data_IF_585087866615
#
_entry.id   IF_585087866615
#
_cell.length_a   1.000
_cell.length_b   1.000
_cell.length_c   1.000
_cell.angle_alpha   90.00
_cell.angle_beta   90.00
_cell.angle_gamma   90.00
#
_symmetry.space_group_name_H-M   'P 1'
#
loop_
_entity.id
_entity.type
_entity.pdbx_description
1 polymer ?
#
# COMPACT_ATOMS: atom_id res chain seq x y z
N UNK A 1 0.53 -8.73 2.10
CA UNK A 1 0.40 -9.27 3.54
C UNK A 1 -0.65 -9.69 3.56
N UNK A 2 -1.64 -10.39 4.92
CA UNK A 2 -2.75 -11.72 4.79
C UNK A 2 -3.55 -11.23 6.03
N UNK A 3 -4.45 -11.32 5.92
CA UNK A 3 -5.68 -11.72 7.07
C UNK A 3 -6.31 -12.92 7.57
N UNK A 4 -5.60 -12.59 9.26
CA UNK A 4 -6.08 -14.02 9.48
C UNK A 4 -7.36 -14.05 9.97
N UNK A 5 -7.80 -12.99 11.18
CA UNK A 5 -9.26 -13.11 11.10
C UNK A 5 -10.18 -11.84 11.17
N UNK A 6 -11.19 -12.06 11.03
CA UNK A 6 -12.12 -10.27 10.66
C UNK A 6 -13.02 -10.92 11.32
N UNK A 7 -14.22 -9.89 12.21
CA UNK A 7 -15.20 -9.59 12.87
C UNK A 7 -15.44 -8.21 12.72
N UNK A 8 -16.92 -8.54 12.78
CA UNK A 8 -18.10 -7.34 11.93
C UNK A 8 -18.47 -6.82 13.82
N UNK A 9 -17.85 -5.59 13.81
CA UNK A 9 -18.29 -5.42 15.14
C UNK A 9 -18.92 -4.25 15.09
N UNK A 10 -20.68 -4.36 15.25
CA UNK A 10 -21.80 -3.79 15.18
C UNK A 10 -22.24 -2.64 15.99
N UNK A 11 -21.33 -2.67 17.05
CA UNK A 11 -22.04 -2.18 18.19
C UNK A 11 -20.77 -0.89 18.06
N UNK A 12 -19.50 -1.11 17.83
CA UNK A 12 -18.28 -0.13 17.59
C UNK A 12 -18.61 0.91 15.97
N UNK A 13 -19.44 0.09 15.32
CA UNK A 13 -19.55 -0.06 13.59
C UNK A 13 -17.84 0.41 12.94
N UNK A 14 -17.67 -0.99 13.15
CA UNK A 14 -16.34 -1.38 12.50
C UNK A 14 -16.11 -2.66 12.08
N UNK A 15 -14.83 -2.77 11.47
CA UNK A 15 -14.44 -4.40 11.40
C UNK A 15 -13.02 -3.98 12.37
N UNK A 16 -13.18 -5.58 12.90
CA UNK A 16 -11.90 -5.47 13.71
C UNK A 16 -11.27 -6.81 13.38
N UNK A 17 -9.73 -7.02 12.82
CA UNK A 17 -9.14 -7.54 12.22
C UNK A 17 -7.55 -8.00 12.73
N UNK A 18 -7.11 -9.21 12.48
CA UNK A 18 -5.40 -9.62 12.57
C UNK A 18 -4.44 -9.95 11.65
N UNK A 19 -4.22 -9.13 11.17
CA UNK A 19 -2.74 -9.56 10.23
C UNK A 19 -1.47 -10.34 10.00
N UNK A 20 -1.51 -11.16 9.55
CA UNK A 20 -0.80 -12.55 9.36
C UNK A 20 0.77 -12.52 10.46
N UNK A 21 1.03 -11.01 10.76
CA UNK A 21 2.54 -10.48 11.86
C UNK A 21 1.95 -10.14 13.24
N UNK A 22 0.34 -10.60 13.31
CA UNK A 22 -0.14 -10.45 14.67
C UNK A 22 -0.79 -8.84 14.92
N UNK A 23 -0.67 -8.28 14.29
CA UNK A 23 -1.42 -6.61 14.59
C UNK A 23 -2.80 -6.58 14.52
N UNK A 24 -3.01 -6.09 15.14
CA UNK A 24 -4.98 -5.94 15.55
C UNK A 24 -5.15 -4.53 14.71
N UNK A 25 -5.91 -4.12 13.81
CA UNK A 25 -6.48 -3.56 12.87
C UNK A 25 -7.77 -2.72 13.15
N UNK A 26 -8.50 -2.04 13.17
CA UNK A 26 -10.00 -1.39 12.57
C UNK A 26 -10.07 -0.79 11.19
N UNK A 27 -11.41 -1.08 10.63
CA UNK A 27 -11.87 -0.04 9.29
C UNK A 27 -12.94 0.11 9.56
N UNK A 28 -13.18 1.48 9.80
CA UNK A 28 -14.64 2.07 10.06
C UNK A 28 -16.00 2.03 9.32
N UNK A 29 -17.11 1.68 9.77
CA UNK A 29 -18.19 1.62 8.07
C UNK A 29 -18.11 2.76 7.60
N UNK A 30 -18.00 3.55 7.96
CA UNK A 30 -18.22 5.25 7.56
C UNK A 30 -17.31 5.34 6.52
N UNK A 31 -16.18 4.21 6.20
CA UNK A 31 -15.05 4.64 5.10
C UNK A 31 -15.98 3.35 3.77
N UNK A 32 -16.71 2.84 3.95
CA UNK A 32 -17.27 1.83 3.32
C UNK A 32 -18.27 2.35 1.65
N UNK A 33 -18.15 1.89 0.82
CA UNK A 33 -18.63 2.07 -0.27
C UNK A 33 -20.13 2.26 -0.14
N UNK A 34 -20.55 0.93 0.42
CA UNK A 34 -21.62 0.14 0.54
C UNK A 34 -22.12 -0.05 2.21
N UNK A 35 -22.68 1.17 2.58
CA UNK A 35 -23.23 2.00 4.37
C UNK A 35 -24.05 0.61 4.51
N UNK A 36 -23.79 0.33 5.75
CA UNK A 36 -25.10 -0.75 6.80
C UNK A 36 -25.23 0.47 6.92
N UNK A 37 -26.85 0.25 7.57
CA UNK A 37 -27.70 0.97 7.89
C UNK A 37 -29.06 0.40 9.23
N UNK A 38 -29.46 1.23 9.56
CA UNK A 38 -30.43 0.21 10.88
C UNK A 38 -31.62 -0.90 10.31
N UNK A 39 -31.63 -0.31 9.00
CA UNK A 39 -32.83 -1.73 8.27
C UNK A 39 -31.79 -2.60 7.31
N UNK A 40 -30.33 -2.27 7.73
CA UNK A 40 -29.69 -3.16 6.38
C UNK A 40 -28.10 -3.35 7.19
N UNK A 41 -28.02 -4.03 7.97
CA UNK A 41 -26.70 -4.40 8.86
C UNK A 41 -26.19 -5.37 8.55
N UNK A 42 -24.76 -5.35 8.30
CA UNK A 42 -23.95 -6.52 8.40
C UNK A 42 -24.01 -7.43 9.00
N UNK A 43 -24.39 -8.53 8.00
CA UNK A 43 -25.11 -10.04 8.21
C UNK A 43 -24.10 -11.05 8.42
N UNK A 44 -22.92 -10.66 7.47
CA UNK A 44 -21.41 -11.84 7.58
C UNK A 44 -20.40 -11.04 6.68
N UNK A 45 -19.48 -11.65 7.00
CA UNK A 45 -17.99 -11.09 7.14
C UNK A 45 -16.89 -12.11 6.53
N UNK A 46 -16.01 -12.24 6.08
CA UNK A 46 -15.11 -12.90 5.54
C UNK A 46 -13.57 -12.18 5.05
N UNK A 47 -12.79 -13.32 5.28
CA UNK A 47 -11.73 -13.31 4.67
C UNK A 47 -11.97 -13.44 3.40
N UNK A 48 -11.57 -12.81 2.02
CA UNK A 48 -11.79 -13.15 0.63
C UNK A 48 -11.06 -13.95 0.25
N UNK A 49 -10.54 -15.40 -0.29
CA UNK A 49 -9.55 -16.19 -1.14
C UNK A 49 -9.51 -15.76 -2.48
N UNK A 50 -10.47 -14.87 -3.23
CA UNK A 50 -10.28 -14.24 -4.29
C UNK A 50 -8.81 -13.34 -4.21
N UNK A 51 -8.90 -12.46 -3.34
CA UNK A 51 -7.93 -11.33 -3.45
C UNK A 51 -6.63 -12.23 -2.75
N UNK A 52 -6.54 -13.69 -2.77
CA UNK A 52 -5.65 -14.02 -1.98
C UNK A 52 -5.35 -13.90 -0.76
N UNK A 53 -6.29 -13.86 0.29
CA UNK A 53 -6.27 -13.30 1.27
C UNK A 53 -5.98 -12.08 1.95
N UNK A 54 -5.53 -11.26 1.23
CA UNK A 54 -5.26 -9.70 1.32
C UNK A 54 -6.50 -8.93 1.39
N UNK A 55 -7.67 -8.76 1.57
CA UNK A 55 -8.73 -8.09 1.95
C UNK A 55 -9.82 -8.73 2.22
N UNK A 56 -11.30 -8.44 2.95
CA UNK A 56 -12.06 -9.22 2.97
C UNK A 56 -13.46 -8.57 2.51
N UNK A 57 -14.71 -9.51 2.14
CA UNK A 57 -16.04 -9.40 1.56
C UNK A 57 -16.85 -9.27 3.26
N UNK A 58 -17.95 -8.34 2.85
CA UNK A 58 -18.87 -8.03 3.98
C UNK A 58 -20.32 -8.17 3.18
N UNK A 59 -21.37 -8.57 3.42
CA UNK A 59 -22.45 -8.74 3.17
C UNK A 59 -23.53 -7.88 3.82
N UNK A 60 -24.52 -7.32 3.54
CA UNK A 60 -25.26 -7.05 3.96
C UNK A 60 -26.57 -7.67 4.14
N UNK A 61 -27.80 -7.08 5.26
CA UNK A 61 -28.95 -7.79 5.54
C UNK A 61 -29.53 -8.36 3.79
N UNK A 62 -29.73 -7.11 3.18
CA UNK A 62 -30.67 -6.96 1.78
C UNK A 62 -29.31 -7.80 1.03
N UNK A 63 -28.46 -8.25 1.06
CA UNK A 63 -27.65 -9.52 0.23
C UNK A 63 -26.46 -8.43 -0.92
N UNK A 64 -26.35 -7.09 -0.61
CA UNK A 64 -25.44 -6.28 -1.43
C UNK A 64 -24.42 -7.09 -0.14
N UNK A 65 -23.17 -6.63 -1.03
CA UNK A 65 -21.56 -7.01 -0.47
C UNK A 65 -20.75 -6.43 -1.43
N UNK A 66 -19.31 -6.01 -1.04
CA UNK A 66 -18.32 -5.62 -1.32
C UNK A 66 -17.01 -5.62 -0.50
N UNK A 67 -15.94 -5.66 -1.21
CA UNK A 67 -14.28 -6.42 -0.93
C UNK A 67 -13.67 -5.20 -0.38
N UNK A 68 -13.30 -5.09 0.25
CA UNK A 68 -11.95 -3.73 1.13
C UNK A 68 -11.03 -4.94 1.40
N UNK A 69 -9.78 -4.02 0.20
CA UNK A 69 -8.38 -4.71 0.37
C UNK A 69 -7.88 -4.42 1.42
N UNK A 70 -6.57 -5.10 1.92
CA UNK A 70 -5.95 -4.34 3.04
C UNK A 70 -5.30 -3.35 3.11
N UNK A 71 -4.68 -2.87 1.75
CA UNK A 71 -4.00 -1.86 1.64
C UNK A 71 -5.19 -0.65 2.34
N UNK A 72 -6.06 -0.23 2.12
CA UNK A 72 -7.28 0.72 2.40
C UNK A 72 -7.37 0.48 3.83
N UNK A 73 -7.15 -0.67 4.76
CA UNK A 73 -7.25 -0.73 6.46
C UNK A 73 -5.70 -0.13 6.54
N UNK A 74 -4.88 -0.63 5.91
CA UNK A 74 -3.12 0.03 6.91
C UNK A 74 -3.26 1.28 6.31
N UNK A 75 -3.67 2.14 5.09
CA UNK A 75 -4.10 3.09 5.00
C UNK A 75 -4.47 3.88 5.73
N UNK A 76 -5.91 3.46 6.42
CA UNK A 76 -6.66 4.39 7.36
C UNK A 76 -5.93 4.09 8.39
N UNK A 77 -5.63 2.60 8.98
CA UNK A 77 -4.52 2.79 10.61
C UNK A 77 -3.34 3.82 10.49
N UNK A 78 -2.64 4.27 9.44
CA UNK A 78 -1.43 5.08 9.29
C UNK A 78 -0.58 3.82 9.76
N UNK A 79 -0.32 3.05 9.27
CA UNK A 79 0.45 2.13 9.05
C UNK A 79 2.42 2.37 8.70
N UNK A 80 3.04 2.07 9.53
CA UNK A 80 3.93 3.29 9.46
C UNK A 80 4.63 2.22 8.35
N UNK A 81 4.71 0.88 7.88
CA UNK A 81 5.49 0.17 7.26
C UNK A 81 4.50 0.33 5.86
N UNK A 82 3.65 -0.09 5.90
CA UNK A 82 3.00 0.25 4.53
C UNK A 82 3.16 1.47 3.93
N UNK A 83 3.05 2.88 4.70
CA UNK A 83 3.17 4.02 4.26
C UNK A 83 4.42 4.24 3.89
N UNK A 84 5.66 3.77 4.47
CA UNK A 84 6.99 3.63 3.96
C UNK A 84 7.13 2.75 2.71
N UNK A 85 6.76 1.58 2.41
CA UNK A 85 6.38 1.13 0.93
C UNK A 85 5.69 1.40 -0.07
N UNK A 86 4.72 1.92 0.27
CA UNK A 86 3.68 3.08 -0.42
C UNK A 86 4.93 4.48 -1.29
N UNK A 87 5.84 4.89 -0.52
CA UNK A 87 6.47 5.94 -0.62
C UNK A 87 7.87 5.99 -1.55
N UNK A 88 8.04 4.47 -1.35
CA UNK A 88 9.38 3.91 -1.87
C UNK A 88 8.65 3.26 -3.43
N UNK A 89 7.18 2.63 -3.30
CA UNK A 89 6.96 2.43 -5.13
C UNK A 89 6.74 4.10 -5.76
N UNK A 90 5.94 4.41 -5.23
CA UNK A 90 6.15 6.22 -5.64
C UNK A 90 7.02 6.75 -6.25
N UNK A 91 8.77 6.30 -5.21
CA UNK A 91 10.04 7.06 -5.99
C UNK A 91 10.51 5.93 -6.80
N UNK A 92 10.01 4.39 -6.71
CA UNK A 92 10.03 3.74 -7.74
C UNK A 92 9.76 4.15 -9.30
N UNK A 93 8.19 3.85 -9.17
CA UNK A 93 7.85 4.47 -10.39
C UNK A 93 7.97 5.84 -11.31
N UNK A 94 8.69 6.52 -10.06
CA UNK A 94 8.70 8.12 -11.12
C UNK A 94 10.86 8.44 -11.69
N UNK A 95 11.45 7.00 -10.89
CA UNK A 95 12.41 6.87 -11.39
C UNK A 95 12.25 6.05 -12.89
N UNK A 96 11.55 5.17 -12.98
CA UNK A 96 11.57 4.49 -14.03
C UNK A 96 10.69 5.20 -15.25
N UNK A 97 10.04 5.75 -14.51
CA UNK A 97 9.45 7.34 -16.14
C UNK A 97 10.51 8.21 -16.25
N UNK A 98 11.46 8.58 -15.52
CA UNK A 98 12.68 9.10 -15.65
C UNK A 98 13.50 8.83 -16.66
N UNK A 99 14.09 7.41 -16.63
CA UNK A 99 14.67 6.54 -17.69
C UNK A 99 14.12 6.10 -18.87
N UNK A 100 12.98 5.95 -18.64
CA UNK A 100 12.47 6.10 -19.99
C UNK A 100 12.11 7.33 -21.15
N UNK A 101 11.54 8.33 -20.20
CA UNK A 101 11.63 9.83 -20.68
C UNK A 101 13.38 10.64 -21.42
N UNK A 102 14.50 10.27 -20.42
CA UNK A 102 15.66 10.79 -20.94
C UNK A 102 16.37 10.12 -21.65
N UNK A 103 15.86 8.39 -22.06
CA UNK A 103 16.72 7.81 -22.80
C UNK A 103 18.37 7.45 -22.53
N UNK A 104 18.42 8.19 -20.98
CA UNK A 104 19.85 7.69 -20.56
C UNK A 104 20.01 6.33 -20.56
N UNK A 105 21.38 5.91 -20.61
CA UNK A 105 21.56 4.20 -20.94
C UNK A 105 22.00 3.69 -19.09
N UNK A 106 21.64 2.33 -18.93
CA UNK A 106 21.37 2.05 -17.90
C UNK A 106 22.95 2.28 -17.37
N UNK A 107 23.61 1.80 -17.84
CA UNK A 107 25.13 2.26 -17.99
C UNK A 107 25.68 3.14 -17.21
N UNK A 108 25.56 4.38 -18.15
CA UNK A 108 25.53 5.75 -17.26
C UNK A 108 24.93 5.88 -16.28
N UNK A 109 23.68 5.34 -15.84
CA UNK A 109 22.76 5.57 -14.63
C UNK A 109 24.08 4.78 -13.17
N UNK A 110 24.28 3.52 -13.45
CA UNK A 110 25.23 3.13 -12.68
C UNK A 110 26.64 3.63 -12.41
N UNK A 111 27.00 4.24 -13.26
CA UNK A 111 28.61 4.88 -13.28
C UNK A 111 28.32 6.58 -12.46
N UNK A 112 26.83 6.84 -12.60
CA UNK A 112 26.92 8.14 -11.76
C UNK A 112 26.26 8.12 -10.18
N UNK A 113 25.38 6.56 -10.07
CA UNK A 113 25.64 6.17 -8.55
C UNK A 113 26.77 5.48 -7.75
N UNK A 114 27.55 5.24 -8.97
CA UNK A 114 29.25 4.66 -8.16
C UNK A 114 28.43 3.01 -8.13
N UNK A 115 27.59 2.23 -8.58
CA UNK A 115 26.90 0.77 -7.96
C UNK A 115 27.16 0.62 -9.64
N UNK A 116 26.52 -0.93 -8.99
CA UNK A 116 26.90 -2.12 -10.20
C UNK A 116 25.68 -1.83 -11.04
N UNK A 117 25.05 -2.40 -12.54
CA UNK A 117 24.48 -2.59 -13.42
C UNK A 117 23.42 -3.28 -12.51
N UNK A 118 23.42 -4.56 -12.02
CA UNK A 118 22.78 -5.69 -11.15
C UNK A 118 21.85 -5.16 -9.98
N UNK A 119 22.39 -4.04 -9.45
CA UNK A 119 22.22 -3.28 -8.23
C UNK A 119 21.01 -2.14 -8.64
N UNK A 120 21.06 -1.45 -10.00
CA UNK A 120 20.46 -0.40 -10.52
C UNK A 120 19.64 -1.52 -11.19
N UNK A 121 19.50 -2.02 -11.61
CA UNK A 121 18.16 -3.10 -11.92
C UNK A 121 17.21 -3.27 -10.68
N UNK A 122 17.95 -4.00 -9.57
CA UNK A 122 17.46 -3.97 -8.26
C UNK A 122 16.20 -2.91 -7.90
N UNK A 123 17.04 -1.56 -8.03
CA UNK A 123 16.22 -0.04 -7.51
C UNK A 123 15.31 0.26 -8.55
N UNK A 124 15.42 -0.45 -9.77
CA UNK A 124 14.06 -0.05 -11.09
C UNK A 124 13.15 -0.73 -10.78
N UNK A 125 13.72 -1.82 -10.36
CA UNK A 125 12.14 -3.12 -9.96
C UNK A 125 11.55 -3.01 -9.12
N UNK A 126 9.96 -2.51 -9.17
CA UNK A 126 9.00 -2.39 -8.38
C UNK A 126 8.73 -3.39 -7.21
N UNK A 127 8.89 -4.56 -7.79
CA UNK A 127 9.12 -5.77 -6.80
C UNK A 127 10.21 -6.15 -5.75
N UNK A 128 11.19 -5.26 -5.99
CA UNK A 128 12.35 -5.69 -5.13
C UNK A 128 12.15 -5.05 -3.47
N UNK A 129 11.90 -5.90 -2.80
CA UNK A 129 11.61 -5.46 -1.19
C UNK A 129 12.59 -4.78 -0.64
N UNK A 130 14.00 -5.07 -1.02
CA UNK A 130 15.05 -4.80 -0.72
C UNK A 130 15.92 -3.03 -0.70
N UNK A 131 14.99 -2.18 -1.26
CA UNK A 131 14.91 -0.95 -1.69
C UNK A 131 15.16 -0.22 -0.10
N UNK A 132 16.28 0.95 0.11
CA UNK A 132 15.75 2.11 1.15
C UNK A 132 15.47 3.09 0.14
N UNK A 133 15.08 4.40 1.19
CA UNK A 133 14.81 5.62 1.03
C UNK A 133 15.81 6.40 0.34
N UNK A 134 17.01 6.59 1.22
CA UNK A 134 18.60 6.42 0.50
C UNK A 134 18.93 6.37 -0.91
N UNK A 135 18.85 4.99 -0.99
CA UNK A 135 19.12 4.51 -2.39
C UNK A 135 18.10 5.27 -3.43
N UNK A 136 16.90 5.18 -3.07
CA UNK A 136 15.98 5.83 -3.95
C UNK A 136 16.36 7.23 -3.98
N UNK A 137 16.83 8.00 -3.29
CA UNK A 137 16.75 9.74 -3.22
C UNK A 137 18.54 9.75 -4.27
N UNK A 138 19.54 8.90 -3.54
CA UNK A 138 20.77 8.98 -4.92
C UNK A 138 19.90 8.80 -6.68
N UNK A 139 18.88 7.93 -6.48
CA UNK A 139 18.90 7.17 -7.55
C UNK A 139 17.95 8.36 -8.31
N UNK A 140 17.17 8.84 -8.24
CA UNK A 140 16.78 10.54 -8.40
C UNK A 140 17.64 11.52 -8.55
N UNK A 141 18.48 11.93 -7.52
CA UNK A 141 19.51 12.57 -7.90
C UNK A 141 20.66 12.33 -9.06
N UNK A 142 20.90 11.13 -9.46
CA UNK A 142 21.49 11.13 -10.33
C UNK A 142 20.98 10.93 -11.76
N UNK A 143 19.65 11.06 -11.74
CA UNK A 143 18.46 10.85 -13.02
C UNK A 143 18.55 12.60 -12.73
N UNK A 144 19.22 14.11 -12.59
CA UNK A 144 18.75 15.49 -13.08
C UNK A 144 17.68 15.08 -12.31
N UNK A 145 16.85 14.76 -11.11
CA UNK A 145 15.46 14.93 -10.25
C UNK A 145 15.74 15.20 -8.85
N UNK A 146 15.90 16.61 -8.41
CA UNK A 146 16.23 17.32 -7.64
C UNK A 146 14.66 16.21 -6.31
N UNK A 147 15.03 16.09 -5.16
CA UNK A 147 13.78 15.29 -4.19
C UNK A 147 14.16 16.31 -3.20
N UNK A 148 12.87 16.65 -2.71
CA UNK A 148 12.31 17.99 -1.50
C UNK A 148 11.24 17.06 -0.46
N UNK A 149 11.27 17.27 0.29
CA UNK A 149 10.51 16.99 1.33
C UNK A 149 9.38 17.77 1.52
N UNK A 150 8.34 17.74 1.76
CA UNK A 150 6.64 18.70 1.90
C UNK A 150 6.26 17.86 3.20
N UNK A 151 5.86 19.17 4.38
CA UNK A 151 4.77 18.29 4.89
C UNK A 151 3.33 18.54 5.14
N UNK A 152 2.41 17.83 5.55
CA UNK A 152 1.00 18.01 5.11
C UNK A 152 0.54 18.31 6.26
N UNK A 153 -0.32 18.72 6.79
CA UNK A 153 -1.29 19.00 7.85
C UNK A 153 -2.07 17.96 7.78
N UNK A 154 -1.89 16.93 8.79
CA UNK A 154 -3.09 15.99 9.45
C UNK A 154 -4.59 16.65 9.26
N UNK A 155 -5.21 15.49 8.52
CA UNK A 155 -6.46 15.90 8.36
C UNK A 155 -7.48 15.28 9.16
#
# INVERSE_FOLDING_TARGET
MKIRKIEANNRKKCFELVASDGRALEYPYSRLRIRPSANDRITDVRVDPEVGGEGFTYVLGSGKEDTIVLDQVLEYNKDTDYLRDMLLYKLSLKAQKLVQDRGVSKREIARRLRTSPVQLYRLLDQTFAGKTLDQMVRLLAALDCPVDVVFKKAA
#
